data_IF_384891061508
#
_entry.id   IF_384891061508
#
_cell.length_a   1.000
_cell.length_b   1.000
_cell.length_c   1.000
_cell.angle_alpha   90.00
_cell.angle_beta   90.00
_cell.angle_gamma   90.00
#
_symmetry.space_group_name_H-M   'P 1'
#
loop_
_entity.id
_entity.type
_entity.pdbx_description
1 polymer ?
#
# COMPACT_ATOMS: atom_id res chain seq x y z
N UNK A 1 -12.25 -3.41 6.03
CA UNK A 1 -12.16 -2.24 5.84
C UNK A 1 -10.58 -1.69 5.07
N UNK A 2 -10.63 -0.71 3.76
CA UNK A 2 -9.27 -0.70 3.07
C UNK A 2 -9.59 0.71 2.74
N UNK A 3 -8.33 1.22 1.68
CA UNK A 3 -8.30 2.24 1.00
C UNK A 3 -9.02 2.27 -0.02
N UNK A 4 -8.84 1.41 -0.65
CA UNK A 4 -10.01 0.87 -2.29
C UNK A 4 -8.79 1.71 -3.20
N UNK A 5 -8.00 1.43 -3.03
CA UNK A 5 -6.62 1.51 -3.88
C UNK A 5 -5.75 0.94 -3.72
N UNK A 6 -5.21 -0.14 -5.00
CA UNK A 6 -4.58 -1.16 -5.05
C UNK A 6 -3.39 -0.68 -5.59
N UNK A 7 -2.16 -1.79 -4.79
CA UNK A 7 -0.87 -1.13 -5.30
C UNK A 7 0.04 -2.36 -5.51
N UNK A 8 0.36 -2.48 -6.44
CA UNK A 8 1.75 -3.65 -6.68
C UNK A 8 2.71 -3.23 -6.00
N UNK A 9 3.55 -4.94 -5.94
CA UNK A 9 5.09 -5.23 -5.52
C UNK A 9 5.84 -4.12 -5.40
N UNK A 10 6.28 -3.33 -6.68
CA UNK A 10 6.99 -2.79 -7.51
C UNK A 10 6.92 -1.29 -6.84
N UNK A 11 5.37 -0.91 -6.82
CA UNK A 11 4.99 0.33 -6.52
C UNK A 11 5.64 1.02 -4.60
N UNK A 12 5.33 -0.70 -3.66
CA UNK A 12 5.65 -0.52 -3.03
C UNK A 12 6.67 -0.31 -2.04
N UNK A 13 7.78 -1.23 -3.00
CA UNK A 13 9.04 -0.92 -3.74
C UNK A 13 10.06 0.70 -3.67
N UNK A 14 9.09 0.76 -4.43
CA UNK A 14 9.70 2.09 -4.83
C UNK A 14 9.52 3.60 -3.73
N UNK A 15 8.04 3.89 -3.79
CA UNK A 15 7.35 4.13 -2.30
C UNK A 15 8.59 4.00 -1.12
N UNK A 16 8.78 2.96 -0.48
CA UNK A 16 10.04 2.59 0.49
C UNK A 16 10.99 3.30 0.31
N UNK A 17 11.37 2.77 -1.07
CA UNK A 17 13.24 3.36 -1.41
C UNK A 17 13.07 5.00 -0.99
N UNK A 18 11.50 5.71 -1.26
CA UNK A 18 11.68 6.71 -1.54
C UNK A 18 11.43 7.37 0.34
N UNK A 19 10.48 6.55 0.85
CA UNK A 19 10.51 7.45 2.08
C UNK A 19 11.86 6.69 3.13
N UNK A 20 12.69 5.94 2.76
CA UNK A 20 13.39 5.57 3.55
C UNK A 20 15.11 6.20 3.38
N UNK A 21 15.39 6.53 1.80
CA UNK A 21 16.46 7.14 1.52
C UNK A 21 17.03 6.37 0.99
N UNK A 22 17.21 4.63 1.62
CA UNK A 22 17.86 3.59 0.96
C UNK A 22 17.61 3.12 -0.70
N UNK A 23 18.53 2.42 -0.98
CA UNK A 23 18.34 1.48 -2.33
C UNK A 23 17.67 0.09 -1.47
N UNK A 24 16.66 -0.10 -1.73
CA UNK A 24 16.01 -1.60 -1.80
C UNK A 24 16.02 -2.77 -2.91
N UNK A 25 16.97 -3.88 -2.92
CA UNK A 25 17.15 -4.31 -3.40
C UNK A 25 16.34 -5.86 -3.67
N UNK A 26 16.05 -6.15 -4.86
CA UNK A 26 15.29 -7.22 -4.93
C UNK A 26 15.18 -7.91 -5.99
N UNK A 27 15.13 -9.50 -6.06
CA UNK A 27 14.62 -10.68 -7.40
C UNK A 27 13.97 -11.03 -7.19
N UNK A 28 12.98 -11.07 -8.62
CA UNK A 28 12.02 -11.46 -9.32
C UNK A 28 11.65 -12.86 -8.95
N UNK A 29 11.45 -13.70 -8.32
CA UNK A 29 10.90 -14.77 -8.44
C UNK A 29 10.00 -15.89 -8.72
N UNK A 30 9.11 -17.21 -8.52
CA UNK A 30 7.99 -17.78 -8.88
C UNK A 30 6.92 -17.85 -7.68
N UNK A 31 5.48 -17.68 -8.34
CA UNK A 31 4.62 -16.77 -7.62
C UNK A 31 4.25 -17.61 -6.44
N UNK A 32 4.50 -17.10 -5.34
CA UNK A 32 4.27 -17.80 -3.97
C UNK A 32 2.77 -18.67 -4.14
N UNK A 33 3.08 -20.23 -3.66
CA UNK A 33 1.37 -20.78 -3.61
C UNK A 33 0.26 -20.54 -2.81
N UNK A 34 -0.73 -20.04 -3.37
CA UNK A 34 -2.07 -18.99 -2.69
C UNK A 34 -2.19 -17.95 -2.93
N UNK A 35 -1.14 -17.04 -3.56
CA UNK A 35 -1.12 -15.65 -3.97
C UNK A 35 -2.18 -15.32 -5.25
N UNK A 36 -2.98 -14.97 -4.97
CA UNK A 36 -4.12 -14.35 -5.90
C UNK A 36 -3.33 -12.78 -6.74
N UNK A 37 -4.17 -12.81 -7.52
CA UNK A 37 -3.35 -11.55 -8.69
C UNK A 37 -3.26 -10.43 -8.13
N UNK A 38 -4.97 -10.26 -7.78
CA UNK A 38 -5.23 -8.85 -6.88
C UNK A 38 -6.08 -9.06 -6.23
N UNK A 39 -6.49 -7.91 -5.19
CA UNK A 39 -7.32 -8.15 -4.20
C UNK A 39 -7.19 -6.56 -3.66
N UNK A 40 -8.75 -5.84 -3.41
CA UNK A 40 -8.03 -4.33 -2.92
C UNK A 40 -9.96 -4.07 -2.43
N UNK A 41 -10.32 -3.16 -1.67
CA UNK A 41 -11.68 -3.46 -1.04
C UNK A 41 -12.56 -2.05 -1.47
N UNK A 42 -14.01 -2.39 -1.64
CA UNK A 42 -14.75 -1.26 -2.43
C UNK A 42 -15.41 -0.58 -0.72
N UNK A 43 -14.58 0.87 -0.04
CA UNK A 43 -15.25 1.08 1.34
C UNK A 43 -16.63 1.67 1.23
N UNK A 44 -16.93 1.58 -0.06
CA UNK A 44 -18.44 2.70 -0.13
C UNK A 44 -19.08 2.38 0.82
N UNK A 45 -19.41 1.18 1.47
CA UNK A 45 -20.30 0.91 2.46
C UNK A 45 -20.25 1.43 4.33
N UNK A 46 -18.55 1.27 4.48
CA UNK A 46 -18.01 2.14 5.28
C UNK A 46 -18.03 3.35 5.42
N UNK A 47 -17.98 4.36 3.88
CA UNK A 47 -18.19 5.75 3.77
C UNK A 47 -19.56 6.04 4.18
N UNK A 48 -21.01 5.37 3.40
CA UNK A 48 -21.85 5.79 3.80
C UNK A 48 -22.72 5.24 5.62
N UNK A 49 -22.29 4.44 5.99
CA UNK A 49 -23.05 4.13 7.51
C UNK A 49 -21.91 4.59 8.52
N UNK A 50 -20.64 4.49 8.52
CA UNK A 50 -20.04 4.90 9.61
C UNK A 50 -19.06 6.14 9.34
N UNK A 51 -19.72 6.96 8.13
CA UNK A 51 -18.94 8.06 7.88
C UNK A 51 -17.91 8.36 7.82
N UNK A 52 -16.77 7.03 7.64
CA UNK A 52 -15.47 6.31 8.08
C UNK A 52 -14.55 6.13 6.51
N UNK A 53 -13.68 7.06 6.38
CA UNK A 53 -12.94 7.10 5.24
C UNK A 53 -11.09 6.57 5.60
N UNK A 54 -10.60 5.82 5.43
CA UNK A 54 -9.56 6.18 4.82
C UNK A 54 -8.41 7.43 4.11
N UNK A 55 -7.51 8.37 5.20
CA UNK A 55 -7.18 9.56 4.58
C UNK A 55 -5.54 9.27 4.31
N UNK A 56 -5.21 8.28 4.56
CA UNK A 56 -3.45 7.83 4.63
C UNK A 56 -3.58 6.90 3.25
N UNK A 57 -2.38 7.10 2.47
CA UNK A 57 -1.89 6.45 1.27
C UNK A 57 -0.80 5.94 1.05
N UNK A 58 -0.48 4.92 -0.27
CA UNK A 58 1.26 5.07 -0.30
C UNK A 58 1.81 6.06 -0.34
N UNK A 59 1.45 7.53 -0.47
CA UNK A 59 2.53 8.29 -1.07
C UNK A 59 2.71 9.38 0.41
N UNK A 60 1.72 8.59 1.21
CA UNK A 60 2.28 9.08 3.34
C UNK A 60 3.16 8.57 4.04
N UNK A 61 3.67 6.92 3.44
CA UNK A 61 4.65 7.11 3.54
C UNK A 61 5.78 7.96 4.24
N UNK A 62 6.35 8.90 3.17
CA UNK A 62 7.81 9.58 3.04
C UNK A 62 7.67 10.37 4.59
N UNK A 63 6.20 10.59 4.91
CA UNK A 63 6.12 11.63 6.34
C UNK A 63 6.21 11.32 7.38
N UNK A 64 5.89 9.51 7.64
CA UNK A 64 5.62 8.83 8.47
C UNK A 64 7.55 8.39 8.83
N UNK A 65 8.20 7.49 8.25
CA UNK A 65 9.32 7.60 8.22
C UNK A 65 10.25 8.64 8.20
N UNK A 66 9.97 10.00 9.14
CA UNK A 66 10.46 10.88 9.19
C UNK A 66 9.84 11.63 10.74
N UNK A 67 9.03 10.79 11.25
CA UNK A 67 8.35 11.34 12.46
C UNK A 67 9.70 10.50 13.41
N UNK A 68 9.86 11.63 14.68
CA UNK A 68 11.33 11.46 15.49
C UNK A 68 10.73 9.77 16.13
#
# INVERSE_FOLDING_TARGET
>A
MGTGKGYTVLELIEAMKAASGKPIKYTVEGRRPGDVSTVYADASLAKKELHWQATLGLPSLRGLLKLP
#
